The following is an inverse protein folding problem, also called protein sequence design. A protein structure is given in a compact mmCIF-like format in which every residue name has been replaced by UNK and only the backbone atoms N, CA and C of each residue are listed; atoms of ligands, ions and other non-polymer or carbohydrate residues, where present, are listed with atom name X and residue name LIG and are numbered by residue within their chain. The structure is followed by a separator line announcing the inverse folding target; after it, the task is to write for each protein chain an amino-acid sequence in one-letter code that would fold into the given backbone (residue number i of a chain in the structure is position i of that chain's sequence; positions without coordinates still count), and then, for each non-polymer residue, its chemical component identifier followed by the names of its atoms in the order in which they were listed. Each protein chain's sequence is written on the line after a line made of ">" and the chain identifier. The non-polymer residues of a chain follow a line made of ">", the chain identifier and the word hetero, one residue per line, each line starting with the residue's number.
data_IF_522355429357
#
_entry.id   IF_522355429357
#
_cell.length_a   1.000
_cell.length_b   1.000
_cell.length_c   1.000
_cell.angle_alpha   90.00
_cell.angle_beta   90.00
_cell.angle_gamma   90.00
#
_symmetry.space_group_name_H-M   'P 1'
#
loop_
_entity.id
_entity.type
_entity.pdbx_description
1 polymer ?
#
# COMPACT_ATOMS: atom_id res chain seq x y z
N UNK A 1 3.98 -6.45 -0.33
CA UNK A 1 3.57 -7.18 -1.26
C UNK A 1 3.43 -8.64 -1.23
N UNK A 2 4.30 -9.28 -2.38
CA UNK A 2 4.34 -10.75 -2.46
C UNK A 2 4.23 -11.37 -1.10
N UNK A 3 4.33 -11.07 0.10
CA UNK A 3 3.60 -12.12 1.19
C UNK A 3 2.29 -11.94 1.26
N UNK A 4 1.83 -10.71 1.73
CA UNK A 4 0.16 -9.92 1.71
C UNK A 4 -0.76 -10.78 0.86
N UNK A 5 -0.23 -10.57 -0.47
CA UNK A 5 -1.19 -11.33 -1.87
C UNK A 5 -1.36 -12.23 -1.66
N UNK A 6 0.05 -13.23 -1.03
CA UNK A 6 -0.63 -14.78 -1.02
C UNK A 6 -1.10 -14.85 0.42
N UNK A 7 -1.36 -14.79 1.40
CA UNK A 7 -2.08 -14.67 2.17
C UNK A 7 -3.93 -13.64 1.95
N UNK A 8 -3.68 -13.07 1.48
CA UNK A 8 -5.37 -12.51 1.20
C UNK A 8 -5.58 -13.75 0.08
N UNK A 9 -4.86 -14.65 -0.35
CA UNK A 9 -5.35 -15.22 -1.71
C UNK A 9 -5.38 -14.40 -3.04
N UNK A 10 -4.92 -13.33 -3.52
CA UNK A 10 -5.10 -12.43 -4.45
C UNK A 10 -3.38 -12.57 -5.47
N UNK A 11 -3.79 -12.07 -6.65
CA UNK A 11 -2.59 -11.57 -7.64
C UNK A 11 -1.86 -10.44 -7.09
N UNK A 12 -0.57 -10.53 -7.14
CA UNK A 12 0.70 -9.52 -6.60
C UNK A 12 0.21 -8.23 -7.46
N UNK A 13 -0.15 -6.96 -6.87
CA UNK A 13 -0.50 -6.13 -7.67
C UNK A 13 0.79 -5.42 -8.49
N UNK A 14 1.08 -4.72 -9.11
CA UNK A 14 2.27 -4.05 -9.88
C UNK A 14 2.43 -2.57 -8.45
N UNK A 15 3.80 -2.26 -8.04
CA UNK A 15 3.33 -0.89 -7.42
C UNK A 15 4.45 -0.15 -8.29
N UNK A 16 4.01 0.93 -8.48
CA UNK A 16 4.75 1.93 -9.59
C UNK A 16 5.77 2.59 -8.80
N UNK A 17 7.68 2.90 -8.95
CA UNK A 17 8.21 3.61 -8.59
C UNK A 17 7.73 5.12 -7.88
N UNK A 18 7.22 5.65 -8.56
CA UNK A 18 6.78 6.84 -7.61
C UNK A 18 5.54 6.65 -6.47
N UNK A 19 4.59 5.44 -6.45
CA UNK A 19 3.65 4.88 -5.47
C UNK A 19 5.29 4.34 -4.36
N UNK A 20 6.11 3.61 -4.51
CA UNK A 20 7.23 3.44 -3.48
C UNK A 20 7.94 4.63 -3.05
N UNK A 21 8.28 5.84 -4.01
CA UNK A 21 8.91 6.73 -2.97
C UNK A 21 7.79 7.79 -2.24
N UNK A 22 6.51 7.51 -2.83
CA UNK A 22 5.74 8.66 -1.90
C UNK A 22 5.11 7.18 -0.01
N UNK A 23 5.70 6.49 -0.50
CA UNK A 23 5.44 5.10 0.79
C UNK A 23 6.15 5.70 1.99
N UNK A 24 7.61 5.77 0.87
CA UNK A 24 8.84 5.98 1.87
C UNK A 24 8.70 7.36 2.63
N UNK A 25 8.23 8.30 2.46
CA UNK A 25 8.00 9.67 3.51
C UNK A 25 7.00 9.80 3.73
N UNK A 26 6.46 8.12 4.01
CA UNK A 26 5.23 8.49 5.42
C UNK A 26 6.04 8.65 6.93
N UNK A 27 5.34 8.80 7.77
CA UNK A 27 6.32 8.54 9.04
C UNK A 27 6.14 7.53 9.89
N UNK A 28 5.46 6.64 9.08
CA UNK A 28 5.23 5.57 10.05
C UNK A 28 5.10 4.75 11.18
N UNK A 29 4.44 5.67 12.13
CA UNK A 29 4.13 5.86 13.47
C UNK A 29 4.09 4.40 13.91
N UNK A 30 2.82 3.77 13.52
CA UNK A 30 2.73 2.57 14.00
C UNK A 30 3.78 1.34 13.74
N UNK A 31 4.68 1.80 13.16
CA UNK A 31 5.69 0.71 12.73
C UNK A 31 5.35 -0.10 11.54
N UNK A 32 6.33 -1.52 11.45
CA UNK A 32 5.86 -2.50 10.42
C UNK A 32 4.46 -2.88 10.46
N UNK A 33 3.67 -2.80 11.61
CA UNK A 33 2.27 -2.69 11.73
C UNK A 33 1.39 -1.98 10.76
N UNK A 34 1.71 -0.43 10.52
CA UNK A 34 0.97 0.19 10.25
C UNK A 34 1.43 0.13 8.85
N UNK A 35 2.79 -0.13 8.43
CA UNK A 35 2.94 -0.12 6.87
C UNK A 35 2.08 -1.31 6.44
N UNK A 36 1.79 -2.56 6.85
CA UNK A 36 1.31 -3.48 6.29
C UNK A 36 -0.62 -3.20 6.42
N UNK A 37 -0.97 -2.67 7.30
CA UNK A 37 -2.13 -2.05 7.36
C UNK A 37 -2.64 -1.28 5.72
N UNK A 38 -1.89 -0.35 5.71
CA UNK A 38 -1.69 0.61 4.57
C UNK A 38 -1.65 -0.32 3.09
N UNK A 39 -0.49 -1.06 3.46
CA UNK A 39 -0.44 -1.93 2.20
C UNK A 39 -1.60 -2.65 2.27
N UNK A 40 -2.46 -3.87 3.00
CA UNK A 40 -3.50 -4.41 2.60
C UNK A 40 -4.72 -3.64 2.36
N UNK A 41 -4.82 -2.49 2.63
CA UNK A 41 -5.59 -1.78 2.30
C UNK A 41 -5.36 -0.93 0.58
N UNK A 42 -4.47 -0.86 0.38
CA UNK A 42 -4.12 -0.46 -1.25
C UNK A 42 -4.38 -1.73 -2.02
N UNK A 43 -3.73 -2.86 -1.31
CA UNK A 43 -4.01 -4.42 -2.25
C UNK A 43 -5.80 -5.03 -2.28
N UNK A 44 -6.64 -3.85 -1.36
CA UNK A 44 -8.01 -4.28 -1.39
C UNK A 44 -8.83 -3.52 -2.60
N UNK A 45 -8.44 -2.03 -2.31
CA UNK A 45 -8.90 -0.81 -2.88
C UNK A 45 -8.38 -0.61 -4.20
N UNK A 46 -7.19 -0.50 -4.47
CA UNK A 46 -6.96 -0.28 -6.17
C UNK A 46 -7.05 -1.70 -7.50
N UNK A 47 -6.74 -0.95 -8.65
CA UNK A 47 -6.64 -2.29 -9.52
C UNK A 47 -5.50 -2.92 -9.52
N UNK A 48 -5.40 -3.37 -10.63
CA UNK A 48 -3.97 -4.22 -10.72
C UNK A 48 -2.40 -3.85 -10.53
N UNK A 49 -2.60 -2.44 -11.04
CA UNK A 49 -1.24 -1.48 -10.40
C UNK A 49 -1.22 -0.22 -9.73
N UNK A 50 -0.82 -0.18 -8.14
CA UNK A 50 -0.63 0.67 -7.26
C UNK A 50 0.14 1.86 -8.14
N UNK A 51 -0.64 2.83 -7.84
CA UNK A 51 -0.41 4.42 -8.50
C UNK A 51 0.58 5.39 -7.40
N UNK A 52 0.62 6.31 -7.45
CA UNK A 52 1.30 7.70 -6.18
C UNK A 52 -0.01 7.73 -5.88
N UNK A 53 -0.83 8.24 -6.87
CA UNK A 53 -2.43 8.79 -6.58
C UNK A 53 -3.11 7.83 -5.30
N UNK A 54 -3.18 6.62 -5.82
CA UNK A 54 -3.30 5.31 -4.60
C UNK A 54 -2.89 5.77 -3.55
N UNK A 55 -1.50 6.04 -3.27
CA UNK A 55 -1.06 5.58 -2.03
C UNK A 55 -1.14 7.24 -1.37
N UNK A 56 -1.77 8.31 -1.77
CA UNK A 56 -2.08 9.73 -1.68
C UNK A 56 -3.38 9.38 -0.81
N UNK A 57 -4.69 9.01 -2.03
CA UNK A 57 -5.59 8.68 -1.59
C UNK A 57 -6.22 7.37 -0.31
N UNK A 58 -5.19 6.63 -0.16
CA UNK A 58 -5.35 5.36 0.89
C UNK A 58 -4.84 5.11 1.72
N UNK A 59 -3.32 5.79 1.62
CA UNK A 59 -2.01 5.58 3.08
C UNK A 59 -2.39 6.61 3.95
N UNK A 60 -2.94 7.86 3.99
CA UNK A 60 -2.97 8.54 4.89
C UNK A 60 -4.72 8.16 5.93
N UNK A 61 -4.34 8.36 7.18
CA UNK A 61 -5.61 7.98 7.97
C UNK A 61 -6.17 9.11 7.77
N UNK A 62 -7.70 8.49 7.44
CA UNK A 62 -8.83 9.80 7.23
C UNK A 62 -8.68 10.35 9.00
N UNK A 63 -8.64 11.95 8.95
CA UNK A 63 -8.96 12.34 10.52
C UNK A 63 -10.24 12.51 10.53
#
# INVERSE_FOLDING_TARGET
>A
IKQISREMGITAKKVTPEAYEELAKLPWRGNIRELRNVTERLMILCGPKITKEDVIAYATPAI
#
